data_IF_879071951185
#
_entry.id   IF_879071951185
#
_cell.length_a   1.000
_cell.length_b   1.000
_cell.length_c   1.000
_cell.angle_alpha   90.00
_cell.angle_beta   90.00
_cell.angle_gamma   90.00
#
_symmetry.space_group_name_H-M   'P 1'
#
loop_
_entity.id
_entity.type
_entity.pdbx_description
1 polymer ?
#
# COMPACT_ATOMS: atom_id res chain seq x y z
N UNK A 1 -16.26 -18.19 -4.99
CA UNK A 1 -15.00 -17.87 -5.30
C UNK A 1 -13.97 -17.08 -5.10
N UNK A 2 -13.04 -17.20 -4.52
CA UNK A 2 -11.73 -16.50 -3.45
C UNK A 2 -11.21 -15.33 -4.43
N UNK A 3 -11.72 -15.33 -5.30
CA UNK A 3 -10.73 -14.15 -6.33
C UNK A 3 -12.02 -13.13 -6.75
N UNK A 4 -12.39 -11.87 -7.01
CA UNK A 4 -13.26 -11.43 -7.72
C UNK A 4 -12.56 -11.97 -9.54
N UNK A 5 -13.86 -11.56 -10.10
CA UNK A 5 -13.47 -11.83 -11.83
C UNK A 5 -13.61 -10.78 -11.71
N UNK A 6 -14.35 -9.17 -11.67
CA UNK A 6 -13.95 -8.23 -12.28
C UNK A 6 -13.11 -6.75 -11.85
N UNK A 7 -12.51 -6.45 -11.89
CA UNK A 7 -11.54 -5.27 -11.86
C UNK A 7 -12.57 -4.18 -11.58
N UNK A 8 -12.57 -3.25 -10.13
CA UNK A 8 -13.33 -1.73 -10.29
C UNK A 8 -12.21 -1.06 -10.39
N UNK A 9 -12.34 0.03 -11.69
CA UNK A 9 -12.26 0.93 -12.14
C UNK A 9 -12.50 1.98 -11.08
N UNK A 10 -11.13 2.74 -10.28
CA UNK A 10 -11.43 3.69 -9.43
C UNK A 10 -10.38 5.24 -10.25
N UNK A 11 -11.32 6.43 -10.21
CA UNK A 11 -10.88 7.34 -10.61
C UNK A 11 -10.41 8.33 -9.34
N UNK A 12 -8.85 8.66 -8.43
CA UNK A 12 -8.80 9.50 -7.48
C UNK A 12 -8.73 10.87 -7.94
N UNK A 13 -8.26 11.36 -9.26
CA UNK A 13 -8.56 12.86 -9.82
C UNK A 13 -8.62 12.79 -11.35
N UNK A 14 -8.31 13.92 -11.77
CA UNK A 14 -8.66 13.86 -13.20
C UNK A 14 -6.87 13.18 -13.88
N UNK A 15 -6.08 13.09 -12.93
CA UNK A 15 -4.76 12.68 -13.14
C UNK A 15 -4.30 11.01 -13.33
N UNK A 16 -5.00 10.48 -11.83
CA UNK A 16 -4.79 9.00 -11.76
C UNK A 16 -5.87 8.32 -11.38
N UNK A 17 -5.91 7.11 -12.43
CA UNK A 17 -6.73 5.99 -12.27
C UNK A 17 -6.23 4.86 -12.22
N UNK A 18 -7.27 3.83 -11.36
CA UNK A 18 -6.17 2.40 -11.24
C UNK A 18 -7.55 1.42 -11.10
N UNK A 19 -7.25 0.15 -11.43
CA UNK A 19 -8.19 -0.83 -11.27
C UNK A 19 -7.92 -2.04 -10.52
N UNK A 20 -8.68 -2.04 -9.50
CA UNK A 20 -8.62 -2.80 -8.23
C UNK A 20 -9.54 -4.19 -8.18
N UNK A 21 -9.09 -5.16 -8.16
CA UNK A 21 -9.60 -6.42 -7.56
C UNK A 21 -9.13 -6.51 -5.86
N UNK A 22 -10.13 -6.39 -4.96
CA UNK A 22 -9.94 -7.06 -3.75
C UNK A 22 -9.80 -8.24 -3.23
N UNK A 23 -8.82 -8.70 -2.63
CA UNK A 23 -9.10 -10.16 -2.28
C UNK A 23 -8.88 -10.24 -1.11
N UNK A 24 -9.51 -10.87 -0.10
CA UNK A 24 -9.97 -11.06 1.36
C UNK A 24 -9.46 -12.55 1.58
N UNK A 25 -8.67 -12.39 3.11
CA UNK A 25 -8.00 -13.55 4.00
C UNK A 25 -8.04 -13.94 4.91
N UNK A 26 -8.38 -14.77 5.95
CA UNK A 26 -8.14 -14.69 7.01
C UNK A 26 -7.79 -13.93 8.08
N UNK A 27 -6.68 -13.79 7.61
CA UNK A 27 -5.23 -13.79 8.30
C UNK A 27 -4.29 -14.54 8.92
N UNK A 28 -3.49 -14.46 10.10
CA UNK A 28 -2.51 -15.03 10.90
C UNK A 28 -3.26 -14.67 12.31
N UNK A 29 -3.69 -16.25 12.79
CA UNK A 29 -4.95 -16.17 14.03
C UNK A 29 -3.43 -15.40 15.12
N UNK A 30 -4.83 -14.71 16.07
CA UNK A 30 -4.04 -13.75 17.08
C UNK A 30 -4.23 -14.63 18.53
N UNK A 31 -3.50 -14.86 18.97
CA UNK A 31 -3.52 -15.89 20.25
C UNK A 31 -4.84 -16.12 21.07
N UNK A 32 -5.42 -15.06 21.44
CA UNK A 32 -7.08 -14.92 21.76
C UNK A 32 -8.20 -15.08 21.21
N UNK A 33 -7.64 -14.92 19.54
CA UNK A 33 -8.83 -14.97 18.69
C UNK A 33 -9.74 -16.37 18.84
N UNK A 34 -11.27 -16.09 18.97
CA UNK A 34 -12.45 -16.87 19.37
C UNK A 34 -12.76 -17.73 18.22
N UNK A 35 -13.47 -19.36 17.92
CA UNK A 35 -13.87 -19.87 16.82
C UNK A 35 -13.19 -20.84 15.88
N UNK A 36 -11.47 -20.61 16.49
CA UNK A 36 -10.85 -21.95 15.59
C UNK A 36 -10.26 -22.97 16.67
N UNK A 37 -11.22 -23.02 17.96
CA UNK A 37 -11.22 -24.00 18.99
C UNK A 37 -13.04 -24.32 19.02
N UNK A 38 -13.28 -25.42 18.77
CA UNK A 38 -14.57 -26.13 19.04
C UNK A 38 -14.38 -27.81 19.96
N UNK A 39 -15.11 -27.76 21.04
CA UNK A 39 -15.07 -29.14 21.72
C UNK A 39 -13.68 -29.30 22.13
N UNK A 40 -12.61 -28.41 22.70
CA UNK A 40 -11.46 -28.71 23.51
C UNK A 40 -10.70 -28.54 22.09
N UNK A 41 -11.00 -28.92 20.90
CA UNK A 41 -10.27 -29.31 19.21
C UNK A 41 -9.91 -28.31 18.79
N UNK A 42 -8.92 -28.31 17.79
CA UNK A 42 -8.98 -27.51 16.43
C UNK A 42 -9.86 -27.56 15.56
N UNK A 43 -10.79 -26.73 15.38
CA UNK A 43 -11.86 -26.68 14.03
C UNK A 43 -11.23 -27.16 13.00
N UNK A 44 -12.28 -28.23 12.48
CA UNK A 44 -11.66 -28.60 11.72
C UNK A 44 -12.34 -28.35 10.20
N UNK A 45 -11.72 -27.78 8.98
CA UNK A 45 -12.24 -27.25 7.71
C UNK A 45 -11.90 -27.76 6.29
N UNK A 46 -12.33 -27.98 5.37
CA UNK A 46 -12.37 -28.35 4.22
C UNK A 46 -11.40 -27.33 3.12
N UNK A 47 -10.62 -27.16 2.73
CA UNK A 47 -9.85 -26.28 1.40
C UNK A 47 -9.81 -26.80 0.46
N UNK A 48 -9.78 -25.75 -0.34
CA UNK A 48 -9.71 -26.24 -2.25
C UNK A 48 -8.38 -26.98 -1.82
N UNK A 49 -7.24 -26.82 -1.50
CA UNK A 49 -5.78 -27.06 -1.91
C UNK A 49 -5.80 -28.64 -0.87
N UNK A 50 -6.06 -29.07 0.26
CA UNK A 50 -6.23 -30.35 0.73
C UNK A 50 -7.37 -31.12 0.06
N UNK A 51 -7.39 -32.71 -0.55
CA UNK A 51 -8.35 -33.61 -0.04
C UNK A 51 -8.94 -34.15 0.94
N UNK A 52 -8.25 -33.77 2.24
CA UNK A 52 -9.02 -34.04 3.62
C UNK A 52 -9.20 -32.68 4.35
N UNK A 53 -10.19 -32.61 5.65
CA UNK A 53 -10.29 -31.35 6.47
C UNK A 53 -8.46 -31.22 7.45
N UNK A 54 -8.47 -29.94 7.40
CA UNK A 54 -7.11 -30.08 8.15
C UNK A 54 -7.64 -28.28 9.20
N UNK A 55 -6.92 -28.58 10.07
CA UNK A 55 -6.73 -27.80 11.40
C UNK A 55 -7.52 -25.88 10.71
N UNK A 56 -8.13 -25.31 11.08
CA UNK A 56 -8.65 -23.80 10.52
C UNK A 56 -7.51 -22.92 10.64
N UNK A 57 -6.71 -23.19 12.27
CA UNK A 57 -5.51 -22.06 12.07
C UNK A 57 -4.37 -22.36 10.94
N UNK A 58 -4.55 -23.69 10.78
CA UNK A 58 -3.92 -24.16 9.27
C UNK A 58 -4.15 -23.80 8.00
N UNK A 59 -5.20 -23.51 7.63
CA UNK A 59 -6.17 -23.12 6.48
C UNK A 59 -5.90 -22.04 6.23
N UNK A 60 -5.89 -20.89 7.56
CA UNK A 60 -5.69 -19.69 7.79
C UNK A 60 -4.49 -18.96 7.15
N UNK A 61 -3.64 -19.96 7.76
CA UNK A 61 -2.17 -19.58 7.43
C UNK A 61 -1.58 -20.08 6.17
N UNK A 62 -2.33 -20.91 5.71
CA UNK A 62 -1.55 -21.62 4.65
C UNK A 62 -2.57 -20.53 3.44
N UNK A 63 -3.89 -19.85 3.66
CA UNK A 63 -4.61 -19.11 2.90
C UNK A 63 -3.96 -17.95 2.99
N UNK A 64 -3.97 -17.39 3.95
CA UNK A 64 -2.95 -15.93 3.74
C UNK A 64 -1.53 -15.93 3.36
N UNK A 65 -0.87 -17.35 3.39
CA UNK A 65 -0.11 -16.71 2.63
C UNK A 65 0.02 -16.55 0.98
N UNK A 66 -0.87 -17.87 0.77
CA UNK A 66 -0.70 -18.16 -0.73
C UNK A 66 -1.67 -15.91 -1.00
N UNK A 67 -2.31 -15.74 -0.35
CA UNK A 67 -2.72 -14.49 -0.84
C UNK A 67 -1.57 -13.65 -0.97
N UNK A 68 -1.14 -13.64 0.00
CA UNK A 68 0.32 -12.71 0.16
C UNK A 68 1.30 -12.85 -1.03
N UNK A 69 1.50 -14.35 -1.70
CA UNK A 69 2.79 -14.56 -2.31
C UNK A 69 2.57 -14.47 -3.94
N UNK A 70 1.40 -15.07 -4.38
CA UNK A 70 0.58 -15.37 -5.29
C UNK A 70 -0.63 -15.01 -6.26
N UNK A 71 -1.20 -14.07 -5.27
CA UNK A 71 -2.61 -13.24 -5.89
C UNK A 71 -2.51 -11.32 -5.28
N UNK A 72 -2.01 -11.12 -4.43
CA UNK A 72 -1.52 -9.46 -4.12
C UNK A 72 -0.66 -9.16 -4.85
N UNK A 73 -0.78 -7.84 -5.61
CA UNK A 73 0.24 -6.93 -6.12
C UNK A 73 0.49 -5.96 -4.87
N UNK A 74 -0.52 -5.92 -4.19
CA UNK A 74 -0.04 -4.98 -2.83
C UNK A 74 -0.85 -5.12 -2.24
N UNK A 75 -0.11 -4.80 -0.77
CA UNK A 75 -1.02 -5.90 0.98
C UNK A 75 -1.59 -4.38 1.52
N UNK A 76 -2.81 -4.51 2.12
CA UNK A 76 -3.47 -3.70 2.29
C UNK A 76 -3.58 -4.49 4.04
N UNK A 77 -2.65 -4.06 5.10
CA UNK A 77 -2.57 -4.55 6.19
C UNK A 77 -3.38 -4.04 7.21
N UNK A 78 -4.40 -4.86 8.02
CA UNK A 78 -5.44 -4.44 8.89
C UNK A 78 -4.83 -4.90 10.26
N UNK A 79 -4.32 -3.98 10.99
CA UNK A 79 -4.39 -3.85 12.28
C UNK A 79 -5.27 -2.71 13.15
N UNK A 80 -5.12 -3.18 14.76
CA UNK A 80 -5.72 -2.43 15.85
C UNK A 80 -4.74 -2.02 16.66
N UNK A 81 -5.46 -0.90 17.43
CA UNK A 81 -4.71 0.07 18.49
C UNK A 81 -5.53 -1.09 19.73
N UNK A 82 -6.45 -2.15 20.15
CA UNK A 82 -6.75 -2.94 20.85
C UNK A 82 -8.10 -2.53 21.00
N UNK A 83 -8.89 -1.09 20.54
CA UNK A 83 -10.08 -0.77 21.12
C UNK A 83 -11.15 -1.08 20.49
N UNK A 84 -10.97 -1.86 19.26
CA UNK A 84 -11.87 -2.61 18.66
C UNK A 84 -12.54 -3.76 18.97
N UNK A 85 -11.68 -4.16 20.40
CA UNK A 85 -12.06 -5.89 20.32
C UNK A 85 -11.78 -5.99 21.71
N UNK A 86 -11.62 -7.18 22.67
CA UNK A 86 -12.00 -7.18 23.81
C UNK A 86 -10.39 -7.42 23.88
N UNK A 87 -9.47 -8.25 23.12
CA UNK A 87 -8.21 -8.78 22.34
C UNK A 87 -7.22 -7.31 22.57
N UNK A 88 -6.07 -7.41 23.43
CA UNK A 88 -5.39 -6.48 23.69
C UNK A 88 -4.19 -5.86 22.60
N UNK A 89 -3.74 -5.31 21.88
CA UNK A 89 -2.75 -4.65 21.29
C UNK A 89 -2.00 -5.49 20.95
N UNK A 90 -1.07 -5.85 22.33
CA UNK A 90 -0.16 -6.76 22.38
C UNK A 90 -0.09 -7.80 21.46
N UNK A 91 -1.16 -8.44 21.88
CA UNK A 91 -1.31 -9.99 21.30
C UNK A 91 -1.49 -9.73 19.21
N UNK A 92 -1.93 -8.12 19.20
CA UNK A 92 -2.00 -8.47 17.08
C UNK A 92 -0.23 -8.29 16.71
N UNK A 93 0.43 -7.80 18.00
CA UNK A 93 1.83 -7.22 17.28
C UNK A 93 2.65 -8.20 16.41
N UNK A 94 2.77 -9.86 17.11
CA UNK A 94 3.63 -10.79 16.66
C UNK A 94 2.79 -11.09 14.98
N UNK A 95 1.46 -11.36 15.04
CA UNK A 95 0.79 -11.38 13.86
C UNK A 95 1.21 -10.41 12.59
N UNK A 96 1.14 -9.27 13.03
CA UNK A 96 1.31 -7.88 11.86
C UNK A 96 3.02 -7.72 11.79
N UNK A 97 3.81 -7.80 12.58
CA UNK A 97 4.99 -7.89 12.22
C UNK A 97 5.40 -8.82 10.97
N UNK A 98 4.57 -10.24 11.53
CA UNK A 98 4.82 -11.26 10.34
C UNK A 98 4.37 -11.08 9.00
N UNK A 99 3.14 -10.43 8.70
CA UNK A 99 2.86 -9.83 7.84
C UNK A 99 4.03 -8.98 6.91
N UNK A 100 3.89 -7.72 7.64
CA UNK A 100 4.83 -6.82 7.36
C UNK A 100 6.08 -7.78 6.83
N UNK A 101 6.41 -8.40 7.17
CA UNK A 101 8.03 -8.64 7.00
C UNK A 101 7.90 -10.21 5.84
N UNK A 102 6.82 -10.37 5.57
CA UNK A 102 6.87 -11.10 4.48
C UNK A 102 6.03 -10.45 3.18
N UNK A 103 5.40 -9.57 3.67
CA UNK A 103 5.76 -8.35 2.46
C UNK A 103 6.59 -7.83 1.69
N UNK A 104 7.40 -7.56 2.93
CA UNK A 104 9.13 -6.78 2.56
C UNK A 104 9.77 -7.72 1.81
N UNK A 105 9.74 -9.02 2.57
CA UNK A 105 11.14 -10.15 1.65
C UNK A 105 10.27 -10.39 0.25
N UNK A 106 9.18 -10.40 -0.20
CA UNK A 106 8.63 -10.54 -1.27
C UNK A 106 8.84 -8.89 -1.59
N UNK A 107 8.97 -8.10 -1.85
CA UNK A 107 9.14 -6.71 -2.18
C UNK A 107 7.82 -6.08 -2.70
N UNK A 108 6.46 -6.63 -1.99
CA UNK A 108 5.66 -6.07 -2.23
C UNK A 108 5.38 -4.71 -1.53
N UNK A 109 5.00 -3.75 -2.03
CA UNK A 109 4.12 -2.27 -1.56
C UNK A 109 3.36 -3.04 -0.34
N UNK A 110 2.91 -1.97 0.35
CA UNK A 110 1.75 -1.78 1.31
C UNK A 110 1.52 -1.14 1.69
N UNK A 111 0.43 -0.81 2.26
CA UNK A 111 -0.28 0.09 3.48
C UNK A 111 -1.11 -0.38 4.80
N UNK A 112 -0.63 0.12 5.82
CA UNK A 112 -1.37 0.03 6.97
C UNK A 112 -2.28 0.40 7.33
N UNK A 113 -3.35 0.22 8.18
CA UNK A 113 -4.77 0.15 8.18
C UNK A 113 -4.67 0.52 9.91
N UNK A 114 -4.66 1.33 10.59
CA UNK A 114 -5.13 1.06 12.26
C UNK A 114 -6.21 1.46 12.03
N UNK A 115 -7.04 0.26 12.89
CA UNK A 115 -8.51 0.50 12.98
C UNK A 115 -8.45 0.72 14.61
N UNK A 116 -9.06 1.69 15.14
CA UNK A 116 -9.29 2.38 16.34
C UNK A 116 -10.84 2.65 16.15
N UNK A 117 -11.57 2.75 17.49
CA UNK A 117 -13.07 2.96 18.09
C UNK A 117 -13.06 5.06 18.21
N UNK A 118 -11.30 5.43 18.28
CA UNK A 118 -11.07 6.77 18.03
C UNK A 118 -10.19 6.99 17.65
N UNK A 119 -9.92 7.32 16.00
CA UNK A 119 -8.67 7.48 14.98
C UNK A 119 -8.10 8.64 14.99
N UNK A 120 -8.85 10.02 15.59
CA UNK A 120 -8.29 11.35 15.84
C UNK A 120 -7.95 11.25 17.14
N UNK A 121 -7.69 10.42 18.24
CA UNK A 121 -6.96 10.73 19.70
C UNK A 121 -6.30 10.95 19.75
N UNK A 122 -5.18 11.42 20.34
CA UNK A 122 -3.94 11.62 20.97
C UNK A 122 -2.89 10.40 20.81
N UNK A 123 -3.03 9.15 21.06
CA UNK A 123 -2.61 8.34 21.59
C UNK A 123 -2.62 7.51 20.24
N UNK A 124 -3.99 6.98 19.40
CA UNK A 124 -3.73 6.70 18.11
C UNK A 124 -3.33 6.70 16.79
N UNK A 125 -2.87 8.47 17.03
CA UNK A 125 -2.05 9.18 15.91
C UNK A 125 -1.14 9.19 16.39
N UNK A 126 -0.71 8.92 17.79
CA UNK A 126 1.13 8.27 18.02
C UNK A 126 1.54 7.10 18.02
N UNK A 127 0.50 6.48 18.02
CA UNK A 127 0.66 5.04 18.03
C UNK A 127 0.74 5.12 16.29
N UNK A 128 -0.01 5.19 15.36
CA UNK A 128 0.09 5.43 13.91
C UNK A 128 1.94 5.74 13.69
N UNK A 129 2.30 7.56 14.43
CA UNK A 129 3.64 7.83 14.07
C UNK A 129 4.40 6.70 14.08
N UNK A 130 4.72 6.49 15.52
CA UNK A 130 5.38 5.10 15.95
C UNK A 130 5.73 3.88 15.13
N UNK A 131 4.59 3.13 14.19
CA UNK A 131 4.53 2.37 13.62
C UNK A 131 4.69 2.29 12.07
N UNK A 132 4.35 3.41 12.15
CA UNK A 132 5.28 4.42 10.45
C UNK A 132 6.33 4.15 10.55
N UNK A 133 7.44 5.13 11.50
CA UNK A 133 8.56 4.75 11.96
C UNK A 133 9.29 3.65 11.79
N UNK A 134 8.38 2.61 12.80
CA UNK A 134 8.92 1.28 12.76
C UNK A 134 8.95 0.60 11.15
N UNK A 135 8.10 0.52 10.54
CA UNK A 135 7.45 -0.36 9.44
C UNK A 135 7.69 -0.02 7.99
N UNK A 136 8.30 1.74 8.24
CA UNK A 136 8.76 2.25 6.99
C UNK A 136 7.90 2.39 5.90
N UNK A 137 6.61 2.89 6.58
CA UNK A 137 5.65 2.46 5.61
C UNK A 137 4.25 3.29 6.49
N UNK A 138 3.47 3.82 5.24
CA UNK A 138 2.10 4.71 5.88
C UNK A 138 1.36 3.61 6.67
N UNK A 139 0.79 4.21 7.65
CA UNK A 139 0.08 3.93 8.94
C UNK A 139 -1.42 5.01 8.84
N UNK A 140 -2.66 4.36 8.33
CA UNK A 140 -3.72 5.42 8.42
C UNK A 140 -4.70 4.88 9.87
N UNK A 141 -4.56 6.01 10.58
CA UNK A 141 -5.77 5.67 11.55
C UNK A 141 -7.13 5.83 11.17
N UNK A 142 -8.16 4.51 11.01
CA UNK A 142 -9.46 4.77 10.62
C UNK A 142 -10.43 4.17 11.67
N UNK A 143 -11.37 4.36 11.65
CA UNK A 143 -12.95 3.59 12.53
C UNK A 143 -13.09 2.83 11.03
N UNK A 144 -12.81 1.34 10.89
CA UNK A 144 -13.60 0.44 9.88
C UNK A 144 -14.75 0.33 9.59
N UNK A 145 -15.83 0.50 10.99
CA UNK A 145 -16.45 0.52 11.34
C UNK A 145 -17.91 1.88 10.60
N UNK A 146 -17.03 2.82 10.74
CA UNK A 146 -17.87 4.63 10.59
C UNK A 146 -16.79 4.88 9.29
N UNK A 147 -16.27 3.82 8.22
CA UNK A 147 -15.59 4.54 7.12
C UNK A 147 -16.30 5.30 6.08
N UNK A 148 -16.02 6.35 5.71
CA UNK A 148 -16.66 7.35 4.79
C UNK A 148 -16.17 7.14 3.65
N UNK A 149 -16.53 7.98 2.10
CA UNK A 149 -16.20 7.75 0.88
C UNK A 149 -14.73 8.30 0.94
N UNK A 150 -14.19 9.75 1.72
CA UNK A 150 -13.31 10.20 1.78
C UNK A 150 -12.02 9.31 2.56
N UNK A 151 -12.72 8.80 3.12
CA UNK A 151 -11.55 7.84 4.15
C UNK A 151 -10.99 6.69 3.31
N UNK A 152 -11.86 6.19 2.42
CA UNK A 152 -11.47 5.41 1.64
C UNK A 152 -10.60 5.92 0.06
N UNK A 153 -11.23 7.09 -0.23
CA UNK A 153 -10.33 7.65 -1.17
C UNK A 153 -8.99 8.19 -1.31
N UNK A 154 -8.55 8.50 0.55
CA UNK A 154 -7.49 8.97 1.04
C UNK A 154 -6.55 7.23 0.95
N UNK A 155 -7.23 5.70 1.78
CA UNK A 155 -6.23 4.50 1.80
C UNK A 155 -5.94 4.55 0.33
N UNK A 156 -7.07 4.84 -0.52
CA UNK A 156 -6.76 4.36 -2.34
C UNK A 156 -5.80 4.89 -2.78
N UNK A 157 -5.75 6.11 -2.69
CA UNK A 157 -4.51 7.04 -2.85
C UNK A 157 -3.23 7.09 -2.37
N UNK A 158 -3.29 6.62 -0.97
CA UNK A 158 -2.29 5.58 -0.35
C UNK A 158 -1.91 4.65 -0.65
N UNK A 159 -2.38 3.83 -1.10
CA UNK A 159 -1.85 2.47 -2.17
C UNK A 159 -0.89 2.90 -3.18
N UNK A 160 -1.71 3.85 -4.12
CA UNK A 160 -1.15 4.19 -5.60
C UNK A 160 -0.20 4.96 -5.22
N UNK A 161 0.03 5.63 -4.28
CA UNK A 161 1.51 6.24 -4.33
C UNK A 161 2.49 5.50 -3.32
N UNK A 162 2.28 4.15 -2.90
CA UNK A 162 2.82 3.22 -2.53
C UNK A 162 3.66 2.51 -4.09
N UNK A 163 3.15 2.42 -4.94
CA UNK A 163 3.46 1.37 -6.59
C UNK A 163 4.75 1.94 -6.49
N UNK A 164 5.79 0.77 -6.77
CA UNK A 164 6.78 1.13 -7.65
C UNK A 164 7.00 1.93 -9.06
N UNK A 165 7.42 2.69 -9.40
CA UNK A 165 7.66 3.77 -10.64
C UNK A 165 8.49 2.43 -11.30
N UNK A 166 7.84 2.15 -12.75
CA UNK A 166 8.54 1.33 -13.86
C UNK A 166 8.96 2.28 -14.87
N UNK A 167 8.39 3.35 -15.20
CA UNK A 167 8.58 4.37 -16.17
C UNK A 167 8.36 5.80 -16.26
N UNK A 168 9.49 6.46 -16.57
CA UNK A 168 9.01 8.30 -16.16
C UNK A 168 9.01 8.57 -17.59
N UNK A 169 7.99 9.11 -18.17
CA UNK A 169 8.00 9.86 -19.94
C UNK A 169 7.85 11.18 -19.41
N UNK A 170 9.08 11.97 -19.84
CA UNK A 170 9.28 13.43 -19.49
C UNK A 170 9.14 13.77 -20.70
N UNK A 171 7.82 15.21 -20.86
CA UNK A 171 7.59 16.16 -21.79
C UNK A 171 8.21 16.96 -22.02
N UNK A 172 9.07 17.62 -22.63
CA UNK A 172 10.23 18.73 -23.30
C UNK A 172 9.22 19.65 -24.16
N UNK A 173 8.94 21.02 -23.84
CA UNK A 173 8.71 22.11 -24.95
C UNK A 173 9.27 21.61 -26.20
N UNK A 174 8.90 21.57 -27.25
CA UNK A 174 8.80 20.99 -28.56
C UNK A 174 10.57 21.87 -29.10
N UNK A 175 10.63 23.23 -28.93
CA UNK A 175 11.89 23.75 -29.31
C UNK A 175 13.26 23.62 -28.73
N UNK A 176 13.26 23.09 -27.30
CA UNK A 176 14.42 22.08 -27.03
C UNK A 176 15.08 21.06 -28.00
N UNK A 177 14.27 19.58 -28.37
CA UNK A 177 14.36 19.34 -28.98
C UNK A 177 15.16 19.63 -30.48
N UNK A 178 14.92 21.19 -30.70
CA UNK A 178 15.47 21.39 -31.83
C UNK A 178 16.74 22.27 -31.75
N UNK A 179 17.02 22.18 -30.68
CA UNK A 179 18.61 22.23 -30.37
C UNK A 179 19.50 21.84 -30.40
N UNK A 180 21.01 22.01 -31.12
CA UNK A 180 21.91 20.60 -31.18
C UNK A 180 22.45 20.12 -30.23
N UNK A 181 23.31 19.10 -30.15
CA UNK A 181 23.53 18.25 -29.50
C UNK A 181 24.94 18.91 -28.71
N UNK A 182 24.72 19.55 -27.66
CA UNK A 182 25.23 20.07 -26.71
C UNK A 182 25.12 21.46 -26.48
N UNK A 183 24.37 21.87 -27.48
CA UNK A 183 23.85 23.33 -26.87
C UNK A 183 23.67 23.47 -24.97
N UNK A 184 24.18 24.60 -24.34
CA UNK A 184 24.34 24.83 -23.28
C UNK A 184 22.91 24.73 -22.33
N UNK A 185 22.27 25.56 -22.88
CA UNK A 185 20.68 25.28 -22.36
C UNK A 185 20.12 23.57 -22.49
N UNK A 186 19.80 23.33 -23.85
CA UNK A 186 19.78 21.30 -23.61
C UNK A 186 19.93 20.45 -22.90
N UNK A 187 21.85 20.81 -22.37
CA UNK A 187 22.28 20.24 -21.34
C UNK A 187 22.07 20.48 -20.04
N UNK A 188 21.89 21.79 -19.56
CA UNK A 188 21.42 22.19 -18.44
C UNK A 188 19.98 21.77 -18.03
N UNK A 189 19.08 21.75 -18.86
CA UNK A 189 17.84 21.17 -18.50
C UNK A 189 17.27 19.92 -18.80
N UNK A 190 18.56 18.84 -19.18
CA UNK A 190 18.66 17.59 -19.79
C UNK A 190 19.34 16.98 -17.62
N UNK A 191 20.39 17.56 -17.64
CA UNK A 191 20.96 17.51 -16.51
C UNK A 191 20.29 17.56 -15.01
N UNK A 192 18.99 18.56 -15.00
CA UNK A 192 18.26 18.91 -14.19
C UNK A 192 17.37 17.90 -14.04
N UNK A 193 16.95 17.94 -15.34
CA UNK A 193 15.86 16.60 -15.42
C UNK A 193 16.49 15.11 -14.58
N UNK A 194 17.31 14.53 -15.21
CA UNK A 194 18.18 13.36 -14.88
C UNK A 194 18.56 13.79 -13.14
N UNK A 195 19.03 14.59 -12.68
CA UNK A 195 18.97 14.39 -11.31
C UNK A 195 17.83 14.44 -10.54
N UNK A 196 16.55 15.00 -10.97
CA UNK A 196 15.70 15.02 -9.91
C UNK A 196 15.08 13.91 -10.18
N UNK A 197 14.99 13.04 -11.36
CA UNK A 197 14.52 12.16 -11.46
C UNK A 197 15.76 10.73 -11.19
N UNK A 198 16.23 10.35 -11.07
CA UNK A 198 17.50 9.35 -10.73
C UNK A 198 17.23 8.61 -9.35
N UNK A 199 16.84 8.93 -8.51
CA UNK A 199 16.13 8.41 -7.00
C UNK A 199 14.84 7.89 -6.71
N UNK A 200 14.08 8.13 -7.98
CA UNK A 200 12.59 8.34 -8.10
C UNK A 200 12.55 6.24 -7.97
N UNK A 201 11.63 6.19 -6.78
CA UNK A 201 11.72 4.81 -6.59
C UNK A 201 9.96 4.32 -6.64
N UNK A 202 9.01 5.24 -6.22
CA UNK A 202 7.62 4.61 -6.11
C UNK A 202 7.34 6.60 -6.61
N UNK A 203 5.55 6.02 -6.72
CA UNK A 203 4.67 7.09 -7.42
C UNK A 203 4.70 8.65 -6.35
N UNK A 204 4.96 8.30 -4.85
CA UNK A 204 4.95 9.09 -4.14
C UNK A 204 6.34 10.73 -4.86
N UNK A 205 7.28 10.09 -4.67
CA UNK A 205 8.55 10.68 -5.03
C UNK A 205 8.57 11.67 -6.27
N UNK A 206 7.62 11.55 -7.35
CA UNK A 206 7.59 11.89 -8.16
C UNK A 206 7.09 12.81 -8.38
N UNK A 207 6.23 13.84 -7.59
CA UNK A 207 5.43 14.70 -6.78
C UNK A 207 6.89 15.91 -6.43
N UNK A 208 7.93 15.28 -6.05
CA UNK A 208 8.95 15.77 -5.21
C UNK A 208 9.66 15.95 -6.12
N UNK A 209 9.76 15.20 -6.93
CA UNK A 209 10.93 15.38 -8.42
C UNK A 209 10.24 16.50 -9.40
N UNK A 210 8.87 16.43 -9.58
CA UNK A 210 8.48 17.34 -10.68
C UNK A 210 8.50 18.81 -10.07
N UNK A 211 8.58 19.06 -8.81
CA UNK A 211 8.43 20.25 -7.78
C UNK A 211 9.87 20.48 -7.61
N UNK A 212 11.00 19.89 -7.61
CA UNK A 212 12.34 20.08 -7.75
C UNK A 212 12.75 20.58 -9.09
N UNK A 213 12.19 19.78 -9.91
CA UNK A 213 12.59 20.01 -11.65
C UNK A 213 11.63 21.68 -11.81
N UNK A 214 11.02 21.81 -11.11
CA UNK A 214 10.07 23.16 -11.29
C UNK A 214 11.22 24.39 -10.51
N UNK A 215 12.11 24.37 -9.38
CA UNK A 215 13.02 25.22 -9.44
C UNK A 215 14.55 25.14 -10.02
N UNK A 216 14.27 24.25 -11.10
CA UNK A 216 15.46 24.49 -11.98
C UNK A 216 15.26 25.74 -12.59
N UNK A 217 16.98 26.23 -13.08
CA UNK A 217 17.30 27.17 -13.85
C UNK A 217 16.36 26.91 -15.48
N UNK A 218 16.02 28.01 -15.90
CA UNK A 218 15.34 28.14 -17.26
C UNK A 218 14.13 27.10 -16.97
N UNK A 219 13.31 26.83 -16.17
CA UNK A 219 12.33 25.37 -16.07
C UNK A 219 11.14 26.75 -15.54
N UNK A 220 9.68 26.72 -15.86
CA UNK A 220 8.95 27.55 -14.99
C UNK A 220 8.05 26.66 -14.22
N UNK A 221 7.98 25.33 -15.18
CA UNK A 221 6.90 24.84 -14.42
C UNK A 221 7.53 23.23 -14.74
N UNK A 222 7.32 22.38 -13.83
CA UNK A 222 6.95 20.65 -14.46
C UNK A 222 5.75 20.07 -13.40
N UNK A 223 5.33 19.34 -14.35
CA UNK A 223 3.88 19.16 -13.77
C UNK A 223 3.32 17.33 -13.74
N UNK A 224 2.78 16.57 -13.05
CA UNK A 224 2.20 15.10 -13.80
C UNK A 224 1.42 15.58 -14.40
N UNK A 225 1.16 14.83 -15.57
CA UNK A 225 0.00 15.17 -16.82
C UNK A 225 -0.86 13.75 -16.42
N UNK A 226 -0.26 12.13 -16.17
CA UNK A 226 -1.29 11.28 -16.09
C UNK A 226 -0.32 10.24 -15.13
N UNK A 227 -0.95 9.32 -14.72
CA UNK A 227 -0.24 8.25 -13.78
C UNK A 227 -1.04 7.19 -13.77
N UNK A 228 -0.31 5.77 -14.81
CA UNK A 228 -0.89 4.73 -15.17
C UNK A 228 -0.48 2.99 -14.56
N UNK A 229 -1.50 2.24 -13.83
CA UNK A 229 -0.92 1.25 -13.26
C UNK A 229 -1.78 0.07 -13.81
#
# INVERSE_FOLDING_TARGET
KFIPDEAVKISLDDVASLSVKMVDCVGYIVPSAIGYIENEQPRMVMTSWFDEEIPFNMAAEIGTQKVITDHSTIGLVVTTDGSVSDIPRSEYEECEERVIRELKELGKPFVVILNSTSPDSPQTKALAEELTARYDAKVIPVSCLDLEEDDIREIIREILFSFPIKEINIRTARWINSLEKGHWLKSEILDCIRNAAKDIKIVREAKIAADAMGECPHMIKAEISSIDL
#
